data_IF_166724217533
#
_entry.id   IF_166724217533
#
_cell.length_a   1.000
_cell.length_b   1.000
_cell.length_c   1.000
_cell.angle_alpha   90.00
_cell.angle_beta   90.00
_cell.angle_gamma   90.00
#
_symmetry.space_group_name_H-M   'P 1'
#
loop_
_entity.id
_entity.type
_entity.pdbx_description
1 polymer ?
#
# COMPACT_ATOMS: atom_id res chain seq x y z
N UNK A 1 15.02 -41.78 5.11
CA UNK A 1 14.36 -40.90 4.51
C UNK A 1 15.17 -38.95 5.83
N UNK A 2 15.96 -39.99 6.92
CA UNK A 2 16.13 -38.49 7.31
C UNK A 2 17.52 -37.81 7.03
N UNK A 3 18.76 -38.38 6.05
CA UNK A 3 19.75 -37.97 5.58
C UNK A 3 19.49 -36.31 4.39
N UNK A 4 18.39 -36.11 3.92
CA UNK A 4 18.16 -35.03 2.64
C UNK A 4 17.84 -34.23 3.37
N UNK A 5 16.96 -34.12 4.52
CA UNK A 5 17.00 -33.27 5.26
C UNK A 5 18.05 -31.58 6.02
N UNK A 6 18.91 -32.36 6.32
CA UNK A 6 20.38 -31.75 7.02
C UNK A 6 20.82 -30.98 5.69
N UNK A 7 20.72 -31.42 4.90
CA UNK A 7 22.07 -31.39 3.28
C UNK A 7 21.49 -30.23 2.89
N UNK A 8 20.53 -30.09 2.85
CA UNK A 8 19.85 -28.49 2.19
C UNK A 8 19.56 -27.20 2.99
N UNK A 9 19.40 -28.15 4.55
CA UNK A 9 19.65 -26.77 5.32
C UNK A 9 20.72 -26.12 5.20
N UNK A 10 21.53 -26.77 5.09
CA UNK A 10 23.07 -26.56 5.68
C UNK A 10 23.51 -25.65 3.48
N UNK A 11 22.81 -25.86 2.48
CA UNK A 11 23.23 -25.06 1.35
C UNK A 11 22.37 -23.92 1.59
N UNK A 12 21.24 -23.74 1.96
CA UNK A 12 20.27 -22.57 1.78
C UNK A 12 21.12 -21.83 3.20
N UNK A 13 21.51 -22.31 4.40
CA UNK A 13 22.87 -21.11 5.31
C UNK A 13 23.80 -21.06 4.25
N UNK A 14 24.66 -21.67 4.01
CA UNK A 14 25.68 -21.31 3.13
C UNK A 14 25.27 -20.22 1.82
N UNK A 15 24.07 -20.25 0.93
CA UNK A 15 23.41 -19.63 0.06
C UNK A 15 23.53 -18.23 0.75
N UNK A 16 22.16 -18.05 1.52
CA UNK A 16 21.91 -17.30 2.70
C UNK A 16 23.21 -15.97 3.64
N UNK A 17 24.17 -17.36 4.07
CA UNK A 17 25.41 -16.21 4.63
C UNK A 17 26.03 -15.15 3.14
N UNK A 18 26.68 -16.64 1.96
CA UNK A 18 27.56 -16.03 0.96
C UNK A 18 27.03 -14.85 0.41
N UNK A 19 25.50 -14.86 -0.03
CA UNK A 19 24.29 -13.60 -0.49
C UNK A 19 24.64 -12.48 0.77
N UNK A 20 24.66 -12.81 2.02
CA UNK A 20 24.77 -11.28 2.98
C UNK A 20 25.99 -10.93 3.22
N UNK A 21 26.95 -11.90 2.90
CA UNK A 21 28.43 -11.54 3.12
C UNK A 21 28.98 -11.59 1.85
N UNK A 22 29.08 -11.52 1.14
CA UNK A 22 29.95 -11.60 -0.52
C UNK A 22 29.44 -10.84 -0.91
N UNK A 23 28.23 -10.90 -1.34
CA UNK A 23 27.49 -9.82 -2.10
C UNK A 23 27.83 -8.45 -1.60
N UNK A 24 27.12 -8.23 -0.75
CA UNK A 24 27.35 -6.38 -0.02
C UNK A 24 29.09 -6.46 -0.34
N UNK A 25 30.10 -6.94 0.29
CA UNK A 25 31.49 -6.70 0.11
C UNK A 25 32.10 -6.70 -1.70
N UNK A 26 31.29 -7.45 -1.99
CA UNK A 26 32.09 -7.35 -3.76
C UNK A 26 31.06 -6.12 -4.87
N UNK A 27 29.62 -6.00 -3.79
CA UNK A 27 28.76 -4.81 -4.62
C UNK A 27 29.51 -3.17 -4.09
N UNK A 28 29.87 -3.33 -2.91
CA UNK A 28 31.08 -2.32 -2.18
C UNK A 28 32.03 -1.43 -2.76
N UNK A 29 32.72 -3.03 -3.42
CA UNK A 29 33.98 -2.48 -4.18
C UNK A 29 34.01 -2.05 -5.65
N UNK A 30 32.64 -2.95 -6.52
CA UNK A 30 32.17 -2.10 -7.84
C UNK A 30 31.66 -1.12 -7.79
N UNK A 31 30.44 -0.66 -6.81
CA UNK A 31 29.59 0.26 -6.50
C UNK A 31 30.55 2.09 -6.19
N UNK A 32 31.73 1.66 -5.36
CA UNK A 32 32.95 2.96 -5.67
C UNK A 32 33.48 3.08 -6.12
N UNK A 33 33.52 2.58 -7.55
CA UNK A 33 34.75 2.69 -9.01
C UNK A 33 33.70 3.49 -9.60
N UNK A 34 32.44 3.17 -9.69
CA UNK A 34 31.54 3.56 -10.44
C UNK A 34 30.83 5.21 -10.63
N UNK A 35 30.49 4.75 -9.09
CA UNK A 35 30.10 6.58 -8.85
C UNK A 35 31.13 7.53 -9.02
N UNK A 36 32.35 6.98 -8.42
CA UNK A 36 33.50 8.37 -8.58
C UNK A 36 33.92 8.59 -10.18
N UNK A 37 33.92 7.65 -11.19
CA UNK A 37 34.18 7.87 -12.50
C UNK A 37 32.49 8.71 -13.35
N UNK A 38 31.59 8.02 -12.80
CA UNK A 38 30.48 9.02 -13.00
C UNK A 38 30.65 10.58 -12.68
N UNK A 39 30.70 10.57 -11.28
CA UNK A 39 30.72 11.78 -10.95
C UNK A 39 32.01 12.96 -11.82
N UNK A 40 33.06 12.04 -11.91
CA UNK A 40 34.45 13.11 -12.91
C UNK A 40 33.56 13.57 -14.00
N UNK A 41 32.87 12.95 -14.94
CA UNK A 41 32.82 13.16 -16.20
C UNK A 41 31.69 14.14 -16.47
N UNK A 42 30.64 13.89 -15.28
CA UNK A 42 29.62 15.14 -15.08
C UNK A 42 29.69 16.62 -14.62
N UNK A 43 30.86 16.50 -13.83
CA UNK A 43 31.84 17.72 -13.19
C UNK A 43 32.07 18.50 -14.71
N UNK A 44 33.38 17.50 -15.50
CA UNK A 44 33.90 18.15 -16.88
C UNK A 44 32.48 18.75 -17.73
N UNK A 45 31.67 18.34 -17.62
CA UNK A 45 30.45 18.38 -18.53
C UNK A 45 29.78 20.00 -18.23
N UNK A 46 29.52 20.28 -16.92
CA UNK A 46 29.22 20.81 -15.87
C UNK A 46 30.10 22.16 -16.25
N UNK A 47 31.66 22.36 -16.14
CA UNK A 47 32.53 23.01 -16.09
C UNK A 47 32.74 23.31 -17.51
N UNK A 48 32.34 23.15 -18.99
CA UNK A 48 32.31 23.37 -20.44
C UNK A 48 30.80 23.87 -20.45
N UNK A 49 30.04 24.09 -19.43
CA UNK A 49 28.74 25.75 -19.63
C UNK A 49 28.02 24.54 -20.61
N UNK A 50 27.63 23.50 -20.80
CA UNK A 50 26.58 22.74 -21.99
C UNK A 50 25.31 22.39 -20.59
N UNK A 51 25.07 22.44 -19.49
CA UNK A 51 24.14 22.13 -19.37
C UNK A 51 23.17 23.23 -19.05
N UNK A 52 22.21 22.84 -20.34
CA UNK A 52 21.24 24.42 -20.84
C UNK A 52 19.21 23.65 -20.08
N UNK A 53 19.82 22.03 -19.49
CA UNK A 53 18.22 21.59 -19.10
C UNK A 53 18.23 22.29 -17.38
N UNK A 54 17.53 23.03 -16.90
CA UNK A 54 17.45 23.49 -16.04
C UNK A 54 16.26 22.30 -15.06
N UNK A 55 15.48 21.41 -15.62
CA UNK A 55 14.64 20.46 -14.88
C UNK A 55 14.83 19.04 -15.85
N UNK A 56 14.97 17.89 -15.39
CA UNK A 56 15.00 16.74 -15.84
C UNK A 56 14.03 16.13 -15.21
N UNK A 57 12.90 14.70 -16.39
CA UNK A 57 12.42 14.35 -15.16
C UNK A 57 12.57 12.52 -15.50
N UNK A 58 12.95 11.59 -14.58
CA UNK A 58 13.58 10.82 -14.57
C UNK A 58 12.24 9.73 -14.50
N UNK A 59 11.96 8.55 -15.40
CA UNK A 59 11.13 8.05 -15.10
C UNK A 59 11.51 6.84 -14.12
N UNK A 60 10.51 6.32 -13.38
CA UNK A 60 10.51 4.91 -12.37
C UNK A 60 9.53 4.35 -12.24
N UNK A 61 10.15 2.93 -12.25
CA UNK A 61 8.51 1.78 -12.44
C UNK A 61 9.28 0.86 -10.78
N UNK A 62 8.38 0.62 -10.29
CA UNK A 62 8.60 -0.50 -8.75
C UNK A 62 7.33 -1.04 -8.88
N UNK A 63 7.77 -2.52 -7.98
CA UNK A 63 6.77 -3.45 -7.64
C UNK A 63 6.54 -2.92 -5.93
N UNK A 64 5.80 -3.70 -5.47
CA UNK A 64 5.75 -3.24 -4.14
C UNK A 64 4.91 -4.83 -3.19
N UNK A 65 4.68 -5.09 -1.82
CA UNK A 65 4.58 -6.06 -1.22
C UNK A 65 4.86 -5.51 0.01
N UNK A 66 3.75 -5.98 0.70
CA UNK A 66 3.63 -5.41 2.52
C UNK A 66 2.82 -6.06 3.21
N UNK A 67 2.00 -6.15 4.57
CA UNK A 67 1.18 -6.11 5.14
C UNK A 67 0.53 -5.11 5.87
N UNK A 68 -0.75 -5.12 5.89
CA UNK A 68 -1.54 -4.43 6.48
C UNK A 68 -2.12 -4.67 7.96
N UNK A 69 -2.58 -3.62 8.81
CA UNK A 69 -3.07 -3.87 10.51
C UNK A 69 -3.93 -2.60 10.64
N UNK A 70 -5.36 -2.89 9.77
CA UNK A 70 -6.47 -2.13 9.95
C UNK A 70 -6.95 -2.40 11.48
N UNK A 71 -7.43 -0.57 11.69
CA UNK A 71 -8.15 -0.51 13.25
C UNK A 71 -9.67 -0.97 13.00
N UNK A 72 -10.24 -0.88 14.38
CA UNK A 72 -11.49 -1.22 14.30
C UNK A 72 -12.36 -0.27 14.28
N UNK A 73 -13.32 -0.82 12.78
CA UNK A 73 -14.27 0.44 12.60
C UNK A 73 -15.61 0.37 13.89
N UNK A 74 -16.16 1.44 13.41
CA UNK A 74 -17.83 1.52 13.59
C UNK A 74 -18.25 0.89 13.08
N UNK A 75 -19.79 0.03 12.66
CA UNK A 75 -21.07 0.10 11.60
C UNK A 75 -22.26 0.05 12.42
N UNK A 76 -22.91 0.63 11.59
CA UNK A 76 -24.30 0.69 11.72
C UNK A 76 -25.21 0.52 10.45
N UNK A 77 -26.27 -0.06 10.51
CA UNK A 77 -27.37 -0.45 9.64
C UNK A 77 -28.45 -0.40 10.14
N UNK A 78 -29.05 0.24 8.65
CA UNK A 78 -30.73 0.74 9.11
C UNK A 78 -31.46 -0.94 7.70
N UNK A 79 -32.63 -1.37 8.40
CA UNK A 79 -33.14 -2.01 7.14
C UNK A 79 -34.77 -1.55 7.06
N UNK A 80 -34.90 -1.50 6.28
CA UNK A 80 -36.52 -0.81 5.81
C UNK A 80 -37.52 -1.90 5.30
N UNK A 81 -38.30 -2.58 6.22
CA UNK A 81 -39.70 -3.27 5.43
C UNK A 81 -41.16 -3.30 4.94
N UNK A 82 -40.73 -3.88 4.52
CA UNK A 82 -42.19 -3.66 3.56
C UNK A 82 -43.52 -3.31 3.85
N UNK A 83 -43.44 -3.20 5.59
CA UNK A 83 -44.53 -3.07 6.56
C UNK A 83 -44.34 -1.62 7.35
N UNK A 84 -43.11 -0.55 6.75
CA UNK A 84 -43.16 0.44 7.36
C UNK A 84 -42.63 0.49 8.35
N UNK A 85 -41.93 -0.73 8.78
CA UNK A 85 -40.97 -1.01 10.12
C UNK A 85 -39.39 -0.61 9.38
N UNK A 86 -39.06 0.05 10.60
CA UNK A 86 -37.40 -0.06 10.47
C UNK A 86 -36.70 -0.63 11.45
N UNK A 87 -35.62 -1.24 11.80
CA UNK A 87 -34.69 -1.67 12.31
C UNK A 87 -33.33 -1.33 12.41
N UNK A 88 -32.99 -0.72 13.81
CA UNK A 88 -31.55 -0.20 13.47
C UNK A 88 -30.76 -1.23 14.70
N UNK A 89 -29.18 -1.51 13.64
CA UNK A 89 -28.32 -2.04 14.44
C UNK A 89 -26.77 -0.96 14.30
N UNK A 90 -26.39 -1.20 15.49
CA UNK A 90 -25.32 -0.58 15.61
C UNK A 90 -24.20 -1.92 16.18
N UNK A 91 -22.60 -1.87 15.39
CA UNK A 91 -21.58 -2.85 15.66
C UNK A 91 -20.28 -2.19 15.78
N UNK A 92 -19.04 -2.94 15.50
CA UNK A 92 -17.90 -3.09 15.00
C UNK A 92 -17.76 -4.26 14.18
N UNK A 93 -16.82 -3.19 13.37
CA UNK A 93 -15.77 -4.81 12.32
C UNK A 93 -14.63 -4.77 13.10
N UNK A 94 -13.98 -5.99 13.30
CA UNK A 94 -12.63 -6.16 13.10
C UNK A 94 -12.27 -6.53 11.96
N UNK A 95 -11.12 -6.12 11.34
CA UNK A 95 -10.74 -6.88 10.31
C UNK A 95 -9.35 -7.70 10.81
N UNK A 96 -8.60 -8.29 9.97
CA UNK A 96 -8.05 -9.30 10.16
C UNK A 96 -6.73 -8.33 9.41
N UNK A 97 -5.46 -8.94 10.43
CA UNK A 97 -4.12 -8.62 9.16
C UNK A 97 -4.50 -9.08 8.25
N UNK A 98 -4.14 -8.41 7.11
CA UNK A 98 -3.72 -9.12 5.33
C UNK A 98 -2.63 -8.65 4.80
N UNK A 99 -2.47 -8.95 3.86
CA UNK A 99 -1.43 -9.13 2.52
C UNK A 99 -1.65 -7.78 1.45
N UNK A 100 -1.30 -7.30 0.99
CA UNK A 100 -1.12 -6.54 -0.24
C UNK A 100 0.04 -6.02 -1.07
N UNK A 101 -0.13 -5.65 -2.42
CA UNK A 101 0.88 -5.85 -3.18
C UNK A 101 0.18 -4.67 -4.72
N UNK A 102 1.28 -4.14 -5.40
CA UNK A 102 0.96 -3.76 -6.49
C UNK A 102 2.08 -3.11 -7.50
N UNK A 103 1.79 -2.63 -7.88
CA UNK A 103 2.99 -1.44 -8.80
C UNK A 103 2.71 -0.41 -8.76
N UNK A 104 3.84 0.63 -8.90
CA UNK A 104 3.26 1.87 -8.96
C UNK A 104 4.80 3.03 -10.18
N UNK A 105 3.99 3.83 -11.21
CA UNK A 105 5.11 4.18 -12.16
C UNK A 105 5.28 5.73 -12.18
N UNK A 106 6.32 6.32 -11.50
CA UNK A 106 6.44 7.90 -11.87
C UNK A 106 7.54 8.36 -12.06
N UNK A 107 7.87 9.95 -12.11
CA UNK A 107 9.00 10.96 -12.05
C UNK A 107 9.54 11.33 -11.16
N UNK A 108 10.45 11.30 -11.41
CA UNK A 108 11.19 12.29 -10.12
C UNK A 108 11.61 13.82 -11.01
N UNK A 109 11.48 14.56 -10.39
CA UNK A 109 11.25 15.79 -11.01
C UNK A 109 12.71 16.53 -10.23
N UNK A 110 14.39 16.43 -11.11
CA UNK A 110 15.27 16.58 -10.68
C UNK A 110 15.44 18.14 -11.24
N UNK A 111 16.42 19.28 -10.50
CA UNK A 111 16.87 19.88 -11.34
C UNK A 111 17.82 19.35 -11.77
N UNK A 112 18.53 19.91 -12.75
CA UNK A 112 19.96 18.97 -13.09
C UNK A 112 20.44 18.35 -12.63
N UNK A 113 20.91 16.21 -12.50
CA UNK A 113 21.69 15.75 -12.12
C UNK A 113 23.10 16.26 -11.34
N UNK A 114 23.56 16.75 -12.48
CA UNK A 114 24.97 17.68 -12.10
C UNK A 114 25.29 18.25 -10.87
N UNK A 115 24.62 18.87 -10.29
CA UNK A 115 24.77 19.69 -8.76
C UNK A 115 24.49 18.77 -8.21
N UNK A 116 24.24 17.68 -8.08
CA UNK A 116 23.53 16.66 -6.51
C UNK A 116 24.41 15.97 -6.08
N UNK A 117 25.54 16.01 -6.65
CA UNK A 117 26.75 15.30 -6.01
C UNK A 117 27.71 15.72 -5.95
N UNK A 118 28.22 17.09 -6.40
CA UNK A 118 29.42 17.72 -6.20
C UNK A 118 29.79 18.41 -5.20
N UNK A 119 28.25 19.00 -4.50
CA UNK A 119 28.42 19.86 -3.29
C UNK A 119 28.45 19.27 -2.00
N UNK A 120 27.78 17.63 -2.02
CA UNK A 120 27.40 17.16 -1.01
C UNK A 120 26.63 17.52 -0.03
N UNK A 121 25.51 18.32 -0.18
CA UNK A 121 24.68 19.12 -0.11
C UNK A 121 22.87 17.89 0.11
N UNK A 122 22.47 18.20 1.43
CA UNK A 122 21.06 17.33 0.95
C UNK A 122 20.30 18.16 0.25
N UNK A 123 19.39 17.72 -0.83
CA UNK A 123 18.12 18.51 -1.66
C UNK A 123 16.62 17.34 -1.80
N UNK A 124 16.08 18.39 -2.27
CA UNK A 124 14.47 17.95 -2.05
C UNK A 124 13.79 17.50 -3.09
N UNK A 125 13.88 16.56 -3.88
CA UNK A 125 13.73 16.31 -4.77
C UNK A 125 11.99 15.94 -5.14
N UNK A 126 11.02 16.14 -5.56
CA UNK A 126 10.13 15.93 -5.47
C UNK A 126 9.79 15.27 -6.45
N UNK A 127 8.30 14.25 -6.27
CA UNK A 127 8.37 13.38 -7.05
C UNK A 127 7.02 13.10 -7.45
N UNK A 128 6.31 12.48 -8.37
CA UNK A 128 4.53 11.77 -8.45
C UNK A 128 4.59 10.52 -8.81
N UNK A 129 3.70 9.78 -8.56
CA UNK A 129 3.79 8.62 -8.90
C UNK A 129 2.42 7.93 -8.66
N UNK A 130 1.91 7.07 -9.83
CA UNK A 130 0.44 6.72 -9.78
C UNK A 130 0.64 5.20 -9.34
N UNK A 131 -0.35 4.80 -8.58
CA UNK A 131 0.03 3.79 -7.54
C UNK A 131 -1.21 2.35 -7.51
N UNK A 132 -1.01 1.66 -8.33
CA UNK A 132 -1.99 0.93 -8.31
C UNK A 132 -1.87 -0.78 -7.04
N UNK A 133 -2.41 -0.28 -6.48
CA UNK A 133 -2.70 -1.51 -4.67
C UNK A 133 -4.00 -2.24 -4.95
N UNK A 134 -3.57 -3.43 -4.81
CA UNK A 134 -4.62 -4.99 -4.73
C UNK A 134 -4.38 -5.38 -3.33
N UNK A 135 -5.33 -5.91 -2.50
CA UNK A 135 -4.94 -6.22 -1.44
C UNK A 135 -6.25 -7.28 -1.14
N UNK A 136 -6.03 -8.78 0.07
CA UNK A 136 -7.05 -9.13 0.30
C UNK A 136 -7.43 -9.52 1.90
N UNK A 137 -8.41 -9.00 2.56
CA UNK A 137 -8.86 -8.68 3.75
C UNK A 137 -9.80 -9.66 4.00
N UNK A 138 -9.58 -10.30 5.25
CA UNK A 138 -10.71 -11.12 5.98
C UNK A 138 -11.06 -10.15 7.28
N UNK A 139 -12.30 -10.22 7.51
CA UNK A 139 -12.68 -9.14 8.67
C UNK A 139 -13.79 -10.00 9.71
N UNK A 140 -13.62 -9.91 10.79
CA UNK A 140 -14.97 -10.60 11.79
C UNK A 140 -15.94 -9.47 12.05
N UNK A 141 -16.94 -9.19 12.08
CA UNK A 141 -18.11 -8.12 12.51
C UNK A 141 -18.71 -8.85 13.91
N UNK A 142 -18.96 -8.07 14.43
CA UNK A 142 -20.01 -8.19 16.04
C UNK A 142 -21.14 -6.86 15.95
N UNK A 143 -22.33 -7.36 15.82
CA UNK A 143 -23.51 -6.15 16.06
C UNK A 143 -24.65 -6.61 16.89
N UNK A 144 -25.15 -5.33 17.52
CA UNK A 144 -26.04 -5.35 18.63
C UNK A 144 -27.60 -5.18 17.88
N UNK A 145 -28.47 -5.42 18.17
CA UNK A 145 -29.88 -4.54 17.74
C UNK A 145 -30.51 -4.57 19.16
N UNK A 146 -31.42 -4.07 18.92
CA UNK A 146 -32.12 -3.24 20.07
C UNK A 146 -33.13 -4.28 20.47
N UNK A 147 -33.46 -5.77 20.29
CA UNK A 147 -34.54 -6.28 20.41
C UNK A 147 -33.97 -7.96 21.14
N UNK A 148 -32.68 -7.84 21.09
CA UNK A 148 -31.23 -9.27 21.61
C UNK A 148 -30.12 -8.67 22.46
N UNK A 149 -30.67 -9.41 23.34
CA UNK A 149 -29.66 -8.96 24.49
C UNK A 149 -27.86 -9.74 24.23
N UNK A 150 -27.58 -10.58 22.97
CA UNK A 150 -26.10 -11.54 22.92
C UNK A 150 -26.41 -10.58 21.41
N UNK A 151 -24.48 -10.79 21.01
CA UNK A 151 -24.39 -9.92 20.17
C UNK A 151 -24.34 -11.44 19.22
N UNK A 152 -24.40 -10.19 17.66
CA UNK A 152 -24.40 -11.41 16.48
C UNK A 152 -22.76 -11.42 15.81
N UNK A 153 -22.66 -12.30 15.67
CA UNK A 153 -21.16 -12.47 14.69
C UNK A 153 -21.02 -12.85 13.29
N UNK A 154 -20.16 -12.75 12.56
CA UNK A 154 -19.81 -13.01 11.16
C UNK A 154 -18.70 -12.70 10.77
N UNK A 155 -18.28 -13.48 9.73
CA UNK A 155 -17.43 -13.27 9.35
C UNK A 155 -17.15 -13.14 7.87
N UNK A 156 -16.11 -12.48 7.09
CA UNK A 156 -16.13 -11.98 5.72
C UNK A 156 -14.73 -11.57 4.97
N UNK A 157 -14.57 -12.04 3.33
CA UNK A 157 -13.51 -11.37 2.47
C UNK A 157 -14.04 -10.35 2.13
N UNK A 158 -13.09 -9.34 2.10
CA UNK A 158 -13.00 -8.37 0.92
C UNK A 158 -12.00 -8.34 0.18
N UNK A 159 -12.01 -8.06 -0.79
CA UNK A 159 -10.79 -7.72 -1.80
C UNK A 159 -10.92 -5.86 -2.49
N UNK A 160 -9.96 -5.33 -2.31
CA UNK A 160 -9.61 -4.12 -2.46
C UNK A 160 -8.79 -3.63 -3.74
N UNK A 161 -9.30 -3.11 -4.75
CA UNK A 161 -8.39 -2.66 -5.39
C UNK A 161 -8.37 -1.17 -5.53
N UNK A 162 -7.44 -0.04 -4.86
CA UNK A 162 -6.36 0.63 -4.76
C UNK A 162 -6.11 1.83 -5.47
N UNK A 163 -6.22 2.22 -6.61
CA UNK A 163 -5.69 3.09 -7.68
C UNK A 163 -5.59 4.57 -6.73
N UNK A 164 -4.29 4.91 -7.04
CA UNK A 164 -4.11 5.97 -6.38
C UNK A 164 -2.57 7.01 -7.10
N UNK A 165 -2.96 8.54 -6.64
CA UNK A 165 -1.54 9.50 -6.92
C UNK A 165 -1.19 9.65 -5.57
N UNK A 166 0.24 9.51 -5.68
CA UNK A 166 1.13 9.93 -4.41
C UNK A 166 1.62 10.86 -5.15
N UNK A 167 2.28 11.61 -4.00
CA UNK A 167 3.26 12.88 -4.21
C UNK A 167 4.18 12.35 -3.08
N UNK A 168 5.54 12.96 -3.59
CA UNK A 168 6.84 11.88 -2.63
C UNK A 168 7.28 13.21 -2.63
N UNK A 169 8.35 13.33 -1.76
CA UNK A 169 9.69 14.34 -1.61
C UNK A 169 10.75 13.19 -1.18
N UNK A 170 11.64 12.89 -2.50
CA UNK A 170 13.31 12.77 -1.86
C UNK A 170 14.20 13.25 -0.97
N UNK A 171 14.95 13.32 -0.35
CA UNK A 171 16.03 13.58 0.15
C UNK A 171 17.19 13.21 -0.31
N UNK A 172 17.58 13.55 -0.72
CA UNK A 172 19.02 12.97 -1.78
C UNK A 172 20.27 14.18 -1.55
N UNK A 173 21.54 12.83 -1.30
CA UNK A 173 22.88 13.49 -1.12
C UNK A 173 23.59 12.68 -2.48
N UNK A 174 24.79 12.44 -1.99
CA UNK A 174 26.24 11.54 -2.84
C UNK A 174 25.78 9.94 -1.29
N UNK A 175 24.95 10.03 -0.50
CA UNK A 175 24.85 8.76 0.20
C UNK A 175 23.80 8.11 -0.73
N UNK A 176 23.78 6.38 -0.68
CA UNK A 176 22.93 5.50 -1.16
C UNK A 176 21.51 5.53 -0.32
N UNK A 177 21.46 6.10 0.97
CA UNK A 177 20.48 6.33 1.23
C UNK A 177 20.12 7.28 1.18
N UNK A 178 18.47 7.36 0.38
CA UNK A 178 17.50 8.15 0.57
C UNK A 178 16.11 8.18 1.00
N UNK A 179 15.89 8.88 2.51
CA UNK A 179 14.93 8.57 2.99
C UNK A 179 13.74 9.56 2.20
N UNK A 180 12.60 9.63 2.26
CA UNK A 180 11.26 10.13 1.82
C UNK A 180 10.54 10.09 2.90
N UNK A 181 9.48 11.23 2.08
CA UNK A 181 8.26 11.28 2.94
C UNK A 181 6.88 11.56 1.49
N UNK A 182 6.04 11.05 1.65
CA UNK A 182 4.88 11.76 1.31
C UNK A 182 3.62 11.55 1.44
N UNK A 183 2.54 11.69 0.33
CA UNK A 183 1.09 11.48 0.55
C UNK A 183 0.61 11.10 -0.45
N UNK A 184 -0.43 10.23 -0.49
CA UNK A 184 -1.30 9.65 -1.80
C UNK A 184 -2.99 10.07 -1.33
N UNK A 185 -3.63 10.46 -2.42
CA UNK A 185 -4.86 10.31 -2.71
C UNK A 185 -5.52 9.34 -3.57
N UNK A 186 -6.94 8.85 -3.25
CA UNK A 186 -7.11 7.79 -4.15
C UNK A 186 -8.36 7.31 -3.53
N UNK A 187 -8.78 5.94 -4.46
CA UNK A 187 -10.13 5.41 -3.97
C UNK A 187 -9.96 3.88 -4.18
N UNK A 188 -10.66 3.43 -2.78
CA UNK A 188 -10.63 1.78 -2.48
C UNK A 188 -12.10 1.76 -3.10
N UNK A 189 -11.61 0.38 -4.26
CA UNK A 189 -12.94 0.08 -4.85
C UNK A 189 -12.89 -1.36 -4.02
N UNK A 190 -13.58 -1.90 -3.35
CA UNK A 190 -14.01 -2.83 -2.90
C UNK A 190 -15.10 -4.13 -3.13
N UNK A 191 -14.95 -5.05 -3.31
CA UNK A 191 -15.85 -5.79 -4.01
C UNK A 191 -16.06 -6.94 -2.75
N UNK A 192 -17.22 -7.11 -2.28
CA UNK A 192 -17.21 -8.33 -1.07
C UNK A 192 -17.62 -9.51 -2.07
N UNK A 193 -16.77 -10.57 -1.91
CA UNK A 193 -17.10 -12.04 -2.43
C UNK A 193 -17.66 -12.93 -1.57
N UNK A 194 -17.85 -12.60 -0.24
CA UNK A 194 -18.65 -12.91 0.74
C UNK A 194 -19.19 -12.34 2.02
N UNK A 195 -20.12 -12.94 2.99
CA UNK A 195 -21.49 -12.61 3.10
C UNK A 195 -21.20 -11.61 4.45
N UNK A 196 -20.65 -10.82 4.75
CA UNK A 196 -20.02 -9.97 6.32
C UNK A 196 -20.97 -9.05 5.92
N UNK A 197 -22.51 -8.45 5.56
CA UNK A 197 -23.04 -7.69 5.82
C UNK A 197 -24.02 -8.01 6.59
N UNK A 198 -24.05 -7.83 7.68
CA UNK A 198 -25.13 -8.57 9.11
C UNK A 198 -26.39 -7.21 8.58
N UNK A 199 -27.15 -7.90 8.55
CA UNK A 199 -28.90 -7.78 9.18
C UNK A 199 -29.11 -7.20 10.66
N UNK A 200 -30.13 -6.60 10.78
CA UNK A 200 -30.77 -6.18 12.30
C UNK A 200 -30.37 -7.83 13.60
N UNK A 201 -31.06 -8.56 11.96
CA UNK A 201 -31.70 -9.96 12.81
C UNK A 201 -29.94 -11.27 13.02
N UNK A 202 -29.18 -10.59 12.54
CA UNK A 202 -28.06 -11.15 12.57
C UNK A 202 -27.54 -12.36 11.11
N UNK A 203 -28.59 -11.71 9.88
CA UNK A 203 -28.92 -12.89 9.10
C UNK A 203 -27.97 -12.16 7.94
N UNK A 204 -26.67 -13.14 7.37
CA UNK A 204 -26.38 -12.47 6.28
C UNK A 204 -27.23 -11.94 4.88
N UNK A 205 -26.99 -10.61 4.61
CA UNK A 205 -28.13 -9.62 4.12
C UNK A 205 -27.91 -10.23 2.38
N UNK A 206 -26.30 -10.87 1.80
CA UNK A 206 -26.37 -10.99 0.53
C UNK A 206 -26.62 -12.34 0.67
N UNK A 207 -27.56 -12.57 -0.65
CA UNK A 207 -27.78 -14.19 -0.92
C UNK A 207 -26.80 -15.05 -1.15
N UNK A 208 -26.34 -16.16 -1.33
CA UNK A 208 -25.27 -16.55 -1.89
C UNK A 208 -24.93 -15.99 -3.21
N UNK A 209 -23.66 -15.70 -3.71
CA UNK A 209 -23.33 -15.60 -4.84
C UNK A 209 -23.79 -14.00 -5.83
N UNK A 210 -24.32 -13.31 -4.30
CA UNK A 210 -24.67 -12.14 -4.97
C UNK A 210 -23.20 -11.10 -4.04
N UNK A 211 -22.38 -10.53 -5.11
CA UNK A 211 -21.35 -9.29 -4.41
C UNK A 211 -21.96 -8.16 -4.55
N UNK A 212 -21.62 -7.15 -3.28
CA UNK A 212 -21.61 -6.05 -3.07
C UNK A 212 -20.20 -4.85 -3.67
N UNK A 213 -20.35 -4.23 -4.19
CA UNK A 213 -19.62 -2.91 -4.66
C UNK A 213 -19.46 -1.70 -3.35
N UNK A 214 -18.27 -1.59 -2.75
CA UNK A 214 -18.63 -0.52 -1.90
C UNK A 214 -16.89 0.23 -1.97
N UNK A 215 -17.29 1.72 -2.19
CA UNK A 215 -16.41 2.69 -2.80
C UNK A 215 -15.82 3.58 -1.02
N UNK A 216 -14.53 3.43 -1.24
CA UNK A 216 -14.48 4.02 -0.42
C UNK A 216 -13.36 5.10 -0.62
N UNK A 217 -13.33 6.50 0.16
CA UNK A 217 -12.69 7.47 -0.72
C UNK A 217 -11.05 7.36 0.04
N UNK A 218 -9.73 7.07 -0.12
CA UNK A 218 -8.39 6.77 1.20
C UNK A 218 -7.75 7.75 0.47
N UNK A 219 -6.62 8.64 1.98
CA UNK A 219 -5.38 9.38 1.73
C UNK A 219 -4.20 8.30 2.68
N UNK A 220 -3.20 8.14 2.13
CA UNK A 220 -2.11 7.63 2.81
C UNK A 220 -1.14 8.54 3.11
N UNK A 221 -0.26 8.72 4.09
CA UNK A 221 0.80 9.27 5.09
C UNK A 221 1.95 8.22 4.74
N UNK A 222 3.05 8.71 3.60
CA UNK A 222 4.00 7.39 3.80
C UNK A 222 5.13 8.13 4.26
N UNK A 223 6.31 7.58 4.74
CA UNK A 223 7.97 7.54 5.29
C UNK A 223 8.72 6.52 5.19
N UNK A 224 9.58 6.52 4.81
CA UNK A 224 10.42 5.67 4.68
C UNK A 224 12.02 5.65 4.32
N UNK A 225 12.56 4.53 3.58
CA UNK A 225 14.30 4.86 3.12
C UNK A 225 14.02 4.01 1.81
N UNK A 226 14.90 4.47 0.90
CA UNK A 226 15.51 3.92 -0.40
C UNK A 226 16.73 3.66 -0.40
N UNK A 227 17.54 2.91 -0.60
CA UNK A 227 18.60 2.23 -0.22
C UNK A 227 18.87 2.00 -1.80
N UNK A 228 19.95 2.91 -2.41
CA UNK A 228 20.56 2.60 -4.21
C UNK A 228 21.05 1.22 -3.75
N UNK A 229 20.89 -0.04 -4.51
CA UNK A 229 21.41 -1.38 -4.46
C UNK A 229 22.50 -1.08 -5.84
N UNK A 230 22.21 -1.07 -6.96
CA UNK A 230 23.02 -0.68 -8.12
C UNK A 230 22.42 0.78 -8.74
N UNK A 231 23.38 1.34 -10.02
CA UNK A 231 22.60 1.47 -10.58
C UNK A 231 21.70 1.36 -11.21
N UNK A 232 20.53 2.29 -11.26
CA UNK A 232 19.37 2.14 -11.41
C UNK A 232 17.95 1.57 -10.58
N UNK A 233 18.69 0.72 -9.80
CA UNK A 233 17.58 -0.16 -8.73
C UNK A 233 17.92 0.17 -7.14
N UNK A 234 16.75 0.61 -6.87
CA UNK A 234 16.82 0.75 -5.39
C UNK A 234 15.63 -0.20 -4.41
N UNK A 235 16.22 -0.67 -3.28
CA UNK A 235 15.64 -1.26 -2.74
C UNK A 235 14.42 -0.08 -1.66
N UNK A 236 13.29 -0.07 -1.89
CA UNK A 236 12.23 0.83 -0.22
C UNK A 236 12.08 0.22 0.78
N UNK A 237 12.03 0.73 1.77
CA UNK A 237 11.19 0.04 3.09
C UNK A 237 10.67 0.83 3.50
N UNK A 238 9.46 1.31 3.20
CA UNK A 238 8.37 2.23 4.14
C UNK A 238 7.22 1.88 4.96
N UNK A 239 6.88 2.73 6.09
CA UNK A 239 5.68 2.81 6.96
C UNK A 239 4.87 3.40 6.05
N UNK A 240 3.29 3.46 6.38
CA UNK A 240 2.23 3.79 6.00
C UNK A 240 1.05 3.99 7.15
N UNK A 241 0.65 5.01 7.07
CA UNK A 241 -0.95 4.99 7.48
C UNK A 241 -2.13 5.66 6.67
N UNK A 242 -2.55 4.82 6.37
CA UNK A 242 -3.37 4.78 5.52
C UNK A 242 -5.15 5.18 6.15
N UNK A 243 -5.93 6.48 5.66
CA UNK A 243 -7.67 6.89 6.17
C UNK A 243 -7.58 6.41 5.35
N UNK A 244 -9.43 6.23 5.77
CA UNK A 244 -10.12 5.34 5.09
C UNK A 244 -11.56 5.85 5.14
N UNK A 245 -12.10 6.38 4.15
CA UNK A 245 -13.46 7.13 4.50
C UNK A 245 -14.34 6.27 3.71
N UNK A 246 -15.13 5.16 4.47
CA UNK A 246 -16.17 4.55 3.10
C UNK A 246 -17.54 5.44 2.63
N UNK A 247 -17.59 5.35 1.90
CA UNK A 247 -19.46 5.70 1.53
C UNK A 247 -20.49 4.88 2.07
N UNK A 248 -21.50 5.43 2.31
CA UNK A 248 -22.43 4.53 2.83
C UNK A 248 -22.76 3.69 1.73
N UNK A 249 -23.24 2.65 1.33
CA UNK A 249 -24.22 1.85 0.56
C UNK A 249 -25.69 1.49 0.72
N UNK A 250 -26.33 1.23 -0.38
CA UNK A 250 -27.81 1.06 0.53
C UNK A 250 -27.86 -0.25 -0.88
N UNK A 251 -28.32 -1.40 -0.15
CA UNK A 251 -28.42 -2.75 -0.77
C UNK A 251 -30.17 -2.79 -0.91
N UNK A 252 -30.50 -2.94 -2.40
CA UNK A 252 -32.13 -3.08 -2.50
C UNK A 252 -32.16 -4.82 -2.36
N UNK A 253 -33.41 -5.02 -1.33
CA UNK A 253 -33.36 -6.02 -0.86
C UNK A 253 -34.41 -7.36 -1.72
N UNK A 254 -33.91 -8.54 -1.83
CA UNK A 254 -34.61 -9.39 -2.58
C UNK A 254 -35.72 -9.49 -1.90
N UNK A 255 -36.93 -10.42 -2.48
CA UNK A 255 -38.40 -10.48 -2.49
C UNK A 255 -38.29 -11.55 -1.19
N UNK A 256 -37.31 -12.33 -1.13
CA UNK A 256 -36.74 -13.03 0.00
C UNK A 256 -36.22 -12.45 1.17
N UNK A 257 -35.36 -11.46 1.67
CA UNK A 257 -34.82 -11.15 2.56
C UNK A 257 -35.58 -10.69 3.39
N UNK A 258 -37.18 -10.27 3.25
CA UNK A 258 -37.91 -9.84 3.95
C UNK A 258 -37.75 -8.37 4.38
N UNK A 259 -37.22 -7.27 4.15
CA UNK A 259 -36.59 -5.79 3.93
C UNK A 259 -36.65 -5.82 2.52
N UNK A 260 -36.85 -4.42 2.49
CA UNK A 260 -36.98 -4.25 0.88
C UNK A 260 -35.85 -3.33 0.65
N UNK A 261 -35.28 -2.83 1.43
CA UNK A 261 -34.04 -1.69 1.33
C UNK A 261 -33.15 -1.68 3.04
N UNK A 262 -32.18 -2.08 2.30
CA UNK A 262 -31.12 -1.67 3.97
C UNK A 262 -30.03 -0.16 3.43
N UNK A 263 -29.23 0.18 4.11
CA UNK A 263 -28.59 1.55 4.22
C UNK A 263 -27.64 1.06 5.57
N UNK A 264 -26.30 0.89 5.07
CA UNK A 264 -25.30 0.31 5.55
C UNK A 264 -24.38 1.68 6.11
N UNK A 265 -23.74 2.13 7.16
CA UNK A 265 -23.19 3.05 7.01
C UNK A 265 -21.42 2.71 7.86
N UNK A 266 -20.60 2.73 7.82
CA UNK A 266 -19.07 2.60 8.21
C UNK A 266 -18.40 4.23 8.04
N UNK A 267 -18.04 3.55 9.87
CA UNK A 267 -17.18 5.07 10.05
C UNK A 267 -15.62 5.16 9.53
N UNK A 268 -15.07 6.19 9.66
CA UNK A 268 -13.90 6.50 9.36
C UNK A 268 -12.74 5.28 10.07
N UNK A 269 -11.50 4.54 9.32
CA UNK A 269 -10.96 3.90 9.90
C UNK A 269 -9.39 4.23 9.57
N UNK A 270 -8.30 3.49 10.16
CA UNK A 270 -7.07 3.62 9.76
C UNK A 270 -6.45 2.28 9.62
N UNK A 271 -5.67 2.12 7.95
CA UNK A 271 -4.57 0.96 8.22
C UNK A 271 -2.90 1.11 8.49
N UNK A 272 -2.63 0.76 9.50
CA UNK A 272 -1.18 0.68 9.41
C UNK A 272 -0.85 -0.12 8.46
N UNK A 273 0.00 0.05 7.43
CA UNK A 273 1.01 -0.76 6.95
C UNK A 273 2.56 -0.49 6.16
N UNK A 274 3.04 -1.73 6.35
CA UNK A 274 4.49 -1.98 6.02
C UNK A 274 4.88 -2.04 4.55
N UNK A 275 5.51 -1.63 4.11
CA UNK A 275 5.92 -2.12 2.22
C UNK A 275 7.29 -2.44 2.44
N UNK A 276 7.60 -3.41 1.03
CA UNK A 276 9.34 -3.13 0.93
C UNK A 276 8.41 -3.11 -0.81
N UNK A 277 9.46 -2.36 -1.56
CA UNK A 277 9.63 -2.50 -3.00
C UNK A 277 11.20 -2.34 -3.31
N UNK A 278 10.69 -3.03 -4.90
CA UNK A 278 11.84 -2.97 -5.62
C UNK A 278 11.73 -1.89 -6.66
N UNK A 279 12.51 -0.76 -6.99
CA UNK A 279 12.17 0.51 -8.11
C UNK A 279 13.62 0.22 -8.82
N UNK A 280 12.84 0.34 -10.21
CA UNK A 280 14.05 0.93 -11.13
C UNK A 280 13.60 2.37 -11.64
N UNK A 281 14.86 2.63 -11.93
CA UNK A 281 15.02 4.29 -12.21
C UNK A 281 15.79 4.46 -13.56
N UNK A 282 15.09 5.13 -14.42
CA UNK A 282 15.36 5.14 -16.25
C UNK A 282 15.85 6.39 -15.94
N UNK A 283 16.90 7.23 -14.73
CA UNK A 283 17.82 7.91 -15.20
C UNK A 283 19.18 7.37 -16.00
N UNK A 284 19.64 8.16 -17.38
CA UNK A 284 20.65 7.83 -18.06
C UNK A 284 22.13 8.03 -17.29
#
# INVERSE_FOLDING_TARGET
>A
MAHFSLYMVDKIRFLVAFYFLWFPSWVHAQVDRKDIEEILVDKEQAMDGKATKTWAKDLFIGFFSGGFWPSVSRTSASAYFPTGRIEHAEGYTQPHAGYFGGLYLGYDFKEAAIGLFSDKRWKAIPAVAFVLNYGQISSSGFSYNSLSATPSYANGTSQSFIPEIAGVVNFSNATRFVPFVGVTLGAALNWLIDESILGPHAEELLVPGQSSFALAFTSKLIGGLAVRLFPHWDLIIAYTTRFIAPMDFTFQGSPQAGFHTLVSHSGWYQDFEGWGAIQYNFWP
#
